data_IF_242027386319
#
_entry.id   IF_242027386319
#
_cell.length_a   1.000
_cell.length_b   1.000
_cell.length_c   1.000
_cell.angle_alpha   90.00
_cell.angle_beta   90.00
_cell.angle_gamma   90.00
#
_symmetry.space_group_name_H-M   'P 1'
#
loop_
_entity.id
_entity.type
_entity.pdbx_description
1 polymer ?
#
# COMPACT_ATOMS: atom_id res chain seq x y z
N UNK A 1 15.55 8.07 8.09
CA UNK A 1 14.78 6.87 8.84
C UNK A 1 15.51 5.80 8.31
N UNK A 2 16.32 4.97 8.92
CA UNK A 2 17.12 3.85 8.61
C UNK A 2 16.09 2.84 9.72
N UNK A 3 15.02 2.21 9.64
CA UNK A 3 14.45 0.86 10.17
C UNK A 3 13.40 -0.16 9.56
N UNK A 4 13.91 0.12 8.01
CA UNK A 4 12.91 -1.08 7.56
C UNK A 4 13.87 -1.96 6.15
N UNK A 5 15.15 -2.27 6.52
CA UNK A 5 16.50 -2.98 6.25
C UNK A 5 16.35 -4.31 6.45
N UNK A 6 15.06 -4.57 7.12
CA UNK A 6 14.84 -5.94 7.51
C UNK A 6 13.43 -6.63 7.64
N UNK A 7 12.40 -6.41 7.32
CA UNK A 7 10.63 -6.25 7.18
C UNK A 7 10.43 -7.26 5.59
N UNK A 8 10.56 -8.43 5.54
CA UNK A 8 9.98 -8.70 4.80
C UNK A 8 8.85 -8.57 3.87
N UNK A 9 8.39 -8.30 2.28
CA UNK A 9 7.47 -7.91 1.91
C UNK A 9 6.03 -8.19 2.09
N UNK A 10 6.10 -9.68 2.79
CA UNK A 10 5.40 -10.17 3.15
C UNK A 10 3.92 -9.58 4.65
N UNK A 11 4.90 -8.93 5.47
CA UNK A 11 5.35 -8.59 6.59
C UNK A 11 5.36 -6.49 6.21
N UNK A 12 4.99 -6.05 5.32
CA UNK A 12 5.24 -4.75 5.34
C UNK A 12 3.60 -4.81 4.42
N UNK A 13 3.27 -5.77 3.55
CA UNK A 13 1.68 -6.03 3.22
C UNK A 13 0.71 -6.37 4.57
N UNK A 14 1.26 -6.97 5.88
CA UNK A 14 0.24 -7.15 6.98
C UNK A 14 0.20 -5.60 7.67
N UNK A 15 1.39 -5.20 7.88
CA UNK A 15 1.47 -3.71 8.60
C UNK A 15 0.29 -2.89 7.79
N UNK A 16 0.78 -2.74 6.48
CA UNK A 16 0.02 -1.73 5.74
C UNK A 16 -1.24 -1.87 5.76
N UNK A 17 -2.03 -2.96 5.91
CA UNK A 17 -3.21 -3.79 5.69
C UNK A 17 -3.73 -3.29 6.90
N UNK A 18 -3.03 -3.71 7.86
CA UNK A 18 -3.66 -3.42 9.30
C UNK A 18 -3.72 -1.94 10.24
N UNK A 19 -2.70 -1.33 9.75
CA UNK A 19 -2.62 0.40 9.52
C UNK A 19 -3.96 0.94 9.05
N UNK A 20 -4.34 0.70 7.77
CA UNK A 20 -5.33 0.87 7.24
C UNK A 20 -6.51 0.31 7.82
N UNK A 21 -6.57 -0.54 8.41
CA UNK A 21 -7.78 -1.50 9.10
C UNK A 21 -7.88 -0.47 10.80
N UNK A 22 -6.88 -0.23 11.13
CA UNK A 22 -7.00 0.78 12.81
C UNK A 22 -7.12 1.96 12.41
N UNK A 23 -6.98 2.35 10.87
CA UNK A 23 -7.19 3.74 10.56
C UNK A 23 -8.57 4.76 10.97
N UNK A 24 -9.01 5.49 12.02
CA UNK A 24 -10.19 6.47 12.00
C UNK A 24 -9.77 7.59 10.63
N UNK A 25 -10.30 7.01 9.72
CA UNK A 25 -10.15 7.91 8.22
C UNK A 25 -11.28 8.76 8.00
N UNK A 26 -11.17 9.64 8.27
CA UNK A 26 -12.07 11.30 7.81
C UNK A 26 -11.16 12.07 6.63
N UNK A 27 -11.84 12.29 5.96
CA UNK A 27 -11.34 13.57 4.90
C UNK A 27 -11.97 14.69 4.71
N UNK A 28 -11.40 15.76 4.97
CA UNK A 28 -12.21 16.71 4.51
C UNK A 28 -11.95 17.99 3.59
N UNK A 29 -11.26 16.94 2.23
CA UNK A 29 -11.06 17.16 0.85
C UNK A 29 -11.82 17.00 -0.39
N UNK A 30 -11.51 17.36 -1.55
CA UNK A 30 -12.58 17.20 -2.65
C UNK A 30 -12.37 15.44 -3.20
N UNK A 31 -11.23 15.27 -2.71
CA UNK A 31 -11.08 13.23 -3.24
C UNK A 31 -11.46 12.35 -1.95
N UNK A 32 -12.67 13.08 -0.78
CA UNK A 32 -12.60 11.90 0.06
C UNK A 32 -13.85 10.71 -0.20
N UNK A 33 -14.69 10.81 -1.24
CA UNK A 33 -14.97 9.68 -1.86
C UNK A 33 -13.56 8.56 -2.39
N UNK A 34 -13.07 9.13 -3.12
CA UNK A 34 -11.94 7.87 -3.74
C UNK A 34 -11.02 7.26 -2.61
N UNK A 35 -10.35 8.52 -1.66
CA UNK A 35 -9.89 7.64 -0.40
C UNK A 35 -10.59 6.97 0.31
N UNK A 36 -11.70 7.42 0.40
CA UNK A 36 -12.60 6.48 1.46
C UNK A 36 -12.97 4.88 0.28
N UNK A 37 -13.17 4.93 -0.48
CA UNK A 37 -12.98 3.38 -1.46
C UNK A 37 -11.81 2.94 -1.59
N UNK A 38 -10.89 3.82 -1.82
CA UNK A 38 -9.53 3.08 -1.58
C UNK A 38 -9.22 2.61 -0.24
N UNK A 39 -9.77 3.24 0.65
CA UNK A 39 -9.31 2.47 2.05
C UNK A 39 -9.89 1.34 2.70
N UNK A 40 -11.45 1.30 2.18
CA UNK A 40 -12.30 0.22 2.02
C UNK A 40 -11.48 -0.87 0.95
N UNK A 41 -11.15 -0.81 0.53
CA UNK A 41 -10.47 -1.88 -0.98
C UNK A 41 -8.98 -2.77 -0.02
N UNK A 42 -8.55 -1.70 0.28
CA UNK A 42 -7.11 -2.27 1.17
C UNK A 42 -7.92 -3.45 2.33
N UNK A 43 -9.10 -2.64 3.08
CA UNK A 43 -9.12 -3.82 4.18
C UNK A 43 -10.03 -4.76 3.75
N UNK A 44 -10.35 -5.11 2.63
CA UNK A 44 -10.80 -6.36 2.16
C UNK A 44 -8.82 -7.61 1.82
N UNK A 45 -8.12 -6.77 1.45
CA UNK A 45 -7.23 -7.48 1.64
C UNK A 45 -6.46 -8.08 3.32
N UNK A 46 -7.49 -7.92 4.21
CA UNK A 46 -7.26 -8.49 5.73
C UNK A 46 -7.19 -10.19 5.81
N UNK A 47 -7.72 -10.94 4.85
CA UNK A 47 -7.49 -12.13 4.99
C UNK A 47 -6.15 -12.84 4.22
N UNK A 48 -5.96 -11.89 3.45
CA UNK A 48 -4.70 -12.62 2.40
C UNK A 48 -3.75 -12.02 3.31
N UNK A 49 -4.13 -10.40 4.47
CA UNK A 49 -2.51 -10.36 5.19
C UNK A 49 -2.11 -11.32 6.53
N UNK A 50 -3.13 -12.06 6.61
CA UNK A 50 -3.18 -12.99 7.85
C UNK A 50 -3.14 -14.42 7.35
N UNK A 51 -3.32 -14.28 6.13
CA UNK A 51 -2.71 -15.88 5.43
C UNK A 51 -1.00 -15.77 5.32
N UNK A 52 -0.84 -14.86 5.13
CA UNK A 52 0.52 -14.44 4.64
C UNK A 52 1.68 -14.25 5.73
N UNK A 53 0.95 -13.63 6.87
CA UNK A 53 1.83 -13.78 7.97
C UNK A 53 1.58 -15.34 8.75
N UNK A 54 0.87 -16.40 8.42
CA UNK A 54 0.37 -17.67 8.73
C UNK A 54 1.82 -18.22 8.18
N UNK A 55 1.93 -18.41 6.43
CA UNK A 55 2.51 -18.85 5.90
C UNK A 55 4.44 -19.00 6.31
N UNK A 56 4.34 -17.63 6.73
CA UNK A 56 5.88 -17.53 6.37
C UNK A 56 6.46 -18.30 8.02
N UNK A 57 5.54 -18.99 8.50
CA UNK A 57 6.15 -19.75 9.93
C UNK A 57 6.78 -20.84 9.34
N UNK A 58 7.04 -21.02 8.11
CA UNK A 58 7.53 -22.62 7.36
C UNK A 58 7.84 -23.13 5.97
N UNK A 59 8.43 -22.19 5.32
CA UNK A 59 8.37 -22.48 3.86
C UNK A 59 9.95 -22.30 3.12
N UNK A 60 10.36 -23.64 2.68
CA UNK A 60 11.74 -22.77 1.83
C UNK A 60 11.38 -22.18 0.37
N UNK A 61 10.40 -21.81 0.25
CA UNK A 61 10.14 -20.83 -1.43
C UNK A 61 10.23 -19.47 -0.73
N UNK A 62 10.26 -18.80 0.21
CA UNK A 62 10.25 -17.54 1.28
C UNK A 62 10.78 -16.78 0.32
N UNK A 63 11.47 -16.73 -0.18
CA UNK A 63 12.41 -15.56 -1.09
C UNK A 63 11.91 -14.95 -2.51
N UNK A 64 11.11 -15.99 -3.32
CA UNK A 64 10.96 -16.01 -4.42
C UNK A 64 9.66 -15.19 -4.11
N UNK A 65 8.54 -15.96 -2.91
CA UNK A 65 7.38 -15.33 -2.87
C UNK A 65 7.45 -13.97 -2.23
N UNK A 66 8.43 -13.58 -1.37
CA UNK A 66 8.63 -11.76 -0.86
C UNK A 66 9.08 -11.29 -1.64
N UNK A 67 9.87 -11.77 -3.21
CA UNK A 67 10.39 -11.24 -4.35
C UNK A 67 9.07 -10.68 -5.21
N UNK A 68 7.70 -11.60 -5.37
CA UNK A 68 6.46 -11.56 -5.51
C UNK A 68 5.70 -10.41 -5.07
N UNK A 69 5.66 -10.50 -3.67
CA UNK A 69 5.12 -9.55 -3.04
C UNK A 69 5.71 -8.35 -2.71
N UNK A 70 6.94 -8.05 -3.30
CA UNK A 70 7.49 -7.07 -2.94
C UNK A 70 6.84 -5.33 -3.46
N UNK A 71 6.10 -5.36 -5.03
CA UNK A 71 5.69 -4.25 -5.35
C UNK A 71 4.22 -3.88 -4.81
N UNK A 72 3.57 -5.53 -4.47
CA UNK A 72 2.23 -4.88 -3.41
C UNK A 72 2.79 -4.17 -2.40
N UNK A 73 3.86 -4.84 -1.59
CA UNK A 73 3.98 -3.79 -0.52
C UNK A 73 4.12 -2.48 -0.65
N UNK A 74 5.35 -2.40 -1.87
CA UNK A 74 5.47 -0.99 -2.23
C UNK A 74 4.33 0.20 -2.78
N UNK A 75 3.69 -0.55 -3.04
CA UNK A 75 1.76 0.03 -3.60
C UNK A 75 1.12 0.41 -2.53
N UNK A 76 1.28 -0.84 -1.00
CA UNK A 76 0.43 -0.66 -0.24
C UNK A 76 1.11 0.79 0.55
N UNK A 77 2.30 1.05 1.03
CA UNK A 77 2.59 2.04 1.72
C UNK A 77 2.35 3.20 1.08
N UNK A 78 2.56 3.34 -0.47
CA UNK A 78 2.37 4.26 -1.40
C UNK A 78 0.96 4.88 -0.99
N UNK A 79 0.12 3.77 -0.66
CA UNK A 79 -1.64 4.25 -0.49
C UNK A 79 -2.16 4.51 0.85
N UNK A 80 -1.11 4.09 1.51
CA UNK A 80 -0.85 4.42 3.32
C UNK A 80 -0.61 5.80 2.92
N UNK A 81 0.33 5.85 2.41
CA UNK A 81 1.28 7.53 2.76
C UNK A 81 -0.20 8.40 1.96
N UNK A 82 -1.08 7.99 1.02
CA UNK A 82 -1.76 8.83 0.16
C UNK A 82 -3.03 9.36 1.25
N UNK A 83 -3.39 7.90 1.78
CA UNK A 83 -4.43 8.24 2.75
C UNK A 83 -4.25 9.08 3.88
N UNK A 84 -3.03 8.92 4.79
CA UNK A 84 -2.19 9.95 5.26
C UNK A 84 -2.32 11.64 5.15
N UNK A 85 -1.55 11.36 3.84
CA UNK A 85 -1.80 13.15 3.34
C UNK A 85 -3.14 13.53 3.29
N UNK A 86 -4.13 12.73 2.75
CA UNK A 86 -5.46 13.30 2.78
C UNK A 86 -6.45 13.57 3.46
N UNK A 87 -6.01 12.76 5.00
CA UNK A 87 -5.98 12.73 6.23
C UNK A 87 -5.97 14.75 6.39
N UNK A 88 -4.68 14.90 6.59
CA UNK A 88 -3.88 15.52 7.04
C UNK A 88 -4.06 17.15 6.01
N UNK A 89 -4.57 17.36 5.34
CA UNK A 89 -5.64 17.68 4.33
C UNK A 89 -4.79 18.62 3.22
N UNK A 90 -3.77 18.40 3.45
CA UNK A 90 -2.41 19.47 2.47
C UNK A 90 -2.50 19.47 1.08
N UNK A 91 -2.59 20.43 0.50
CA UNK A 91 -2.38 21.17 -0.90
C UNK A 91 -1.47 20.24 -1.73
N UNK A 92 -1.01 20.10 -1.23
CA UNK A 92 0.66 19.06 -2.19
C UNK A 92 -0.30 17.85 -2.74
N UNK A 93 -1.26 17.68 -2.01
CA UNK A 93 -2.39 16.49 -2.89
C UNK A 93 -2.64 16.12 -4.40
N UNK A 94 -2.43 17.55 -5.28
CA UNK A 94 -3.15 17.60 -6.48
C UNK A 94 -1.64 17.32 -6.94
N UNK A 95 -0.69 17.23 -6.23
CA UNK A 95 0.85 16.76 -7.53
C UNK A 95 1.00 15.47 -7.15
N UNK A 96 0.97 15.12 -5.60
CA UNK A 96 1.16 13.21 -5.79
C UNK A 96 0.16 12.55 -6.35
N UNK A 97 -1.04 12.68 -6.62
CA UNK A 97 -2.08 11.76 -7.28
C UNK A 97 -1.64 11.95 -9.03
N UNK A 98 -1.03 13.25 -9.41
CA UNK A 98 -0.55 13.53 -10.61
C UNK A 98 1.02 12.81 -11.19
N UNK A 99 1.70 12.77 -9.80
CA UNK A 99 3.24 11.82 -10.10
C UNK A 99 2.90 10.24 -10.25
N UNK A 100 1.75 9.65 -9.05
CA UNK A 100 1.07 8.69 -9.20
C UNK A 100 0.91 8.14 -10.48
N UNK A 101 0.14 9.16 -11.17
CA UNK A 101 -0.81 8.17 -12.83
C UNK A 101 0.25 8.43 -13.33
N UNK A 102 0.72 9.56 -13.36
CA UNK A 102 2.63 9.56 -14.68
C UNK A 102 3.30 7.84 -14.30
N UNK A 103 3.83 7.58 -12.92
CA UNK A 103 4.48 6.58 -12.61
C UNK A 103 3.77 5.13 -13.11
N UNK A 104 2.50 5.09 -12.65
CA UNK A 104 1.93 4.40 -13.11
C UNK A 104 1.52 4.07 -14.38
N UNK A 105 1.02 5.03 -15.58
CA UNK A 105 1.33 4.77 -17.02
C UNK A 105 2.10 4.85 -17.68
N UNK A 106 3.22 5.12 -16.89
CA UNK A 106 4.94 5.31 -17.32
C UNK A 106 5.04 4.03 -17.20
N UNK A 107 5.36 2.76 -16.16
CA UNK A 107 5.47 1.46 -16.19
C UNK A 107 4.32 0.66 -16.70
N UNK A 108 3.46 0.69 -17.59
CA UNK A 108 2.57 0.45 -17.88
C UNK A 108 3.27 0.56 -19.30
N UNK A 109 3.48 1.44 -20.45
CA UNK A 109 3.83 1.47 -21.25
C UNK A 109 5.05 0.89 -21.34
N UNK A 110 6.06 0.77 -20.55
CA UNK A 110 7.23 0.05 -20.21
C UNK A 110 6.91 -1.83 -20.59
N UNK A 111 6.07 -2.11 -19.77
CA UNK A 111 5.82 -3.00 -19.95
C UNK A 111 4.95 -4.02 -21.59
N UNK A 112 4.52 -2.63 -22.25
CA UNK A 112 3.81 -2.80 -23.42
C UNK A 112 4.91 -3.25 -24.46
N UNK A 113 6.21 -2.25 -24.08
CA UNK A 113 7.12 -2.28 -25.02
C UNK A 113 8.11 -3.68 -24.96
#
# INVERSE_FOLDING_TARGET
MAGDRGRGAAERVDAAVGAVGSGGWEFRNAYRRQLLALSRRIRLLGPFAEELREARRGSAEQEEQERALAPLADALEEALDLLQLGRDGSRIFLIGILSLLIAFWGSLIVLIN
#
